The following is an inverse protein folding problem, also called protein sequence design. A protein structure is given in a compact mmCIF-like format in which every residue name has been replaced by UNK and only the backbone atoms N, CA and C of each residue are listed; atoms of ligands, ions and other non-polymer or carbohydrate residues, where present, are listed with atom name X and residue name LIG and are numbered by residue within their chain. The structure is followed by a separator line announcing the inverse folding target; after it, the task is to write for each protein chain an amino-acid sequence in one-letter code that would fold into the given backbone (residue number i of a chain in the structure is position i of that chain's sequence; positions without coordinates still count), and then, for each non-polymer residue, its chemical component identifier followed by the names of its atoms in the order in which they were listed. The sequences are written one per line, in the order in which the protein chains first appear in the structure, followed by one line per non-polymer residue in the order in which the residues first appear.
data_IF_884755696473
#
_entry.id   IF_884755696473
#
_cell.length_a   1.000
_cell.length_b   1.000
_cell.length_c   1.000
_cell.angle_alpha   90.00
_cell.angle_beta   90.00
_cell.angle_gamma   90.00
#
_symmetry.space_group_name_H-M   'P 1'
#
loop_
_entity.id
_entity.type
_entity.pdbx_description
1 polymer ?
#
# COMPACT_ATOMS: atom_id res chain seq x y z
N UNK A 1 -17.34 49.93 43.11
CA UNK A 1 -16.17 50.14 42.56
C UNK A 1 -16.06 48.69 41.39
N UNK A 2 -16.02 50.33 39.82
CA UNK A 2 -16.36 49.57 38.38
C UNK A 2 -15.16 49.77 37.85
N UNK A 3 -14.77 48.87 37.12
CA UNK A 3 -14.02 48.95 36.42
C UNK A 3 -12.57 48.84 36.03
N UNK A 4 -11.41 47.93 35.10
CA UNK A 4 -10.45 48.16 34.35
C UNK A 4 -10.34 47.45 33.31
N UNK A 5 -11.18 47.31 32.47
CA UNK A 5 -10.57 46.89 30.94
C UNK A 5 -9.11 47.10 30.35
N UNK A 6 -8.74 46.59 29.40
CA UNK A 6 -7.59 46.84 28.56
C UNK A 6 -6.78 45.46 28.03
N UNK A 7 -6.35 45.21 27.27
CA UNK A 7 -6.46 45.59 25.70
C UNK A 7 -6.46 44.18 24.75
N UNK A 8 -6.90 43.61 23.93
CA UNK A 8 -6.34 42.83 22.19
C UNK A 8 -5.76 43.56 21.60
N UNK A 9 -4.93 42.58 21.36
CA UNK A 9 -4.04 42.50 19.94
C UNK A 9 -4.38 41.21 19.18
N UNK A 10 -5.26 41.81 17.93
CA UNK A 10 -5.39 40.81 16.67
C UNK A 10 -4.14 41.19 16.02
N UNK A 11 -3.27 40.11 15.56
CA UNK A 11 -2.09 39.92 14.60
C UNK A 11 -2.54 38.90 13.56
N UNK A 12 -2.91 39.71 12.44
CA UNK A 12 -3.33 38.49 10.66
C UNK A 12 -1.85 38.84 10.33
N UNK A 13 -1.65 37.57 10.19
CA UNK A 13 0.02 37.98 9.13
C UNK A 13 0.81 36.33 9.00
N UNK A 14 0.75 35.81 7.95
CA UNK A 14 1.78 34.84 7.86
C UNK A 14 1.83 33.80 7.71
N UNK A 15 1.19 32.94 7.27
CA UNK A 15 1.84 31.00 7.16
C UNK A 15 2.92 30.54 7.12
N UNK A 16 4.01 30.21 7.41
CA UNK A 16 4.77 28.97 7.20
C UNK A 16 4.51 28.65 8.16
N UNK A 17 5.79 26.78 7.73
CA UNK A 17 4.89 25.79 8.95
C UNK A 17 6.28 25.59 10.00
N UNK A 18 5.76 25.30 10.79
CA UNK A 18 5.91 25.38 12.26
C UNK A 18 6.91 23.59 12.64
N UNK A 19 7.61 23.65 11.78
CA UNK A 19 8.76 22.36 12.19
C UNK A 19 8.76 22.29 13.28
N UNK A 20 8.15 21.38 13.99
CA UNK A 20 8.03 20.92 15.63
C UNK A 20 9.63 20.58 16.13
N UNK A 21 9.80 21.63 17.02
CA UNK A 21 10.61 21.11 17.58
C UNK A 21 9.88 20.52 19.62
N UNK A 22 10.06 19.58 20.09
CA UNK A 22 9.03 19.74 21.59
C UNK A 22 9.62 19.98 22.38
N UNK A 23 8.98 20.49 23.25
CA UNK A 23 9.21 21.66 24.30
C UNK A 23 9.40 20.81 25.91
N UNK A 24 10.37 21.14 26.30
CA UNK A 24 10.78 20.81 27.87
C UNK A 24 10.01 19.41 29.02
N UNK A 25 11.56 19.28 29.33
CA UNK A 25 10.82 18.17 30.36
C UNK A 25 9.80 18.07 31.14
N UNK A 26 8.44 17.65 31.27
CA UNK A 26 7.83 17.73 32.07
C UNK A 26 7.49 16.87 32.88
N UNK A 27 7.74 17.62 34.17
CA UNK A 27 7.72 16.57 35.80
C UNK A 27 9.10 17.11 36.74
N UNK A 28 9.68 17.81 36.10
CA UNK A 28 10.59 18.57 36.61
C UNK A 28 9.58 19.48 38.28
N UNK A 29 10.14 18.84 39.73
CA UNK A 29 9.39 19.78 40.59
C UNK A 29 10.04 21.18 40.30
N UNK A 30 8.67 21.93 40.75
CA UNK A 30 9.17 23.34 40.31
C UNK A 30 9.79 24.54 41.00
N UNK A 31 10.68 23.71 41.63
CA UNK A 31 11.94 24.44 41.60
C UNK A 31 13.57 24.41 41.15
N UNK A 32 13.35 23.35 40.03
CA UNK A 32 14.50 22.88 39.17
C UNK A 32 14.29 23.13 37.78
N UNK A 33 13.74 24.38 37.29
CA UNK A 33 13.19 24.64 35.85
C UNK A 33 14.26 25.03 34.74
N UNK A 34 15.28 25.75 35.71
CA UNK A 34 16.46 26.70 34.79
C UNK A 34 18.00 26.05 34.42
N UNK A 35 18.05 24.89 34.79
CA UNK A 35 19.19 24.56 34.51
C UNK A 35 19.97 23.21 34.23
N UNK A 36 19.49 22.26 34.29
CA UNK A 36 19.28 20.68 34.51
C UNK A 36 19.21 19.97 33.08
N UNK A 37 20.06 19.15 32.62
CA UNK A 37 19.47 18.14 31.02
C UNK A 37 18.48 17.77 31.80
N UNK A 38 17.48 16.87 31.19
CA UNK A 38 16.28 15.90 31.70
C UNK A 38 16.76 14.65 32.68
N UNK A 39 16.81 13.85 33.42
CA UNK A 39 17.35 12.83 33.98
C UNK A 39 17.12 11.54 33.10
N UNK A 40 16.06 11.82 32.95
CA UNK A 40 15.65 10.92 31.46
C UNK A 40 14.38 11.37 30.07
N UNK A 41 14.94 11.15 29.40
CA UNK A 41 14.22 11.15 28.31
C UNK A 41 14.15 10.03 26.86
N UNK A 42 13.30 10.25 26.26
CA UNK A 42 12.67 9.67 24.89
C UNK A 42 13.66 9.65 23.81
N UNK A 43 14.33 8.77 23.40
CA UNK A 43 14.94 8.79 22.03
C UNK A 43 14.14 8.19 20.85
N UNK A 44 14.46 9.75 19.75
CA UNK A 44 13.51 9.63 18.47
C UNK A 44 12.10 8.52 18.77
N UNK A 45 10.94 9.30 19.38
CA UNK A 45 9.76 8.74 19.57
C UNK A 45 9.32 8.28 18.42
N UNK A 46 8.48 6.85 17.70
CA UNK A 46 7.95 6.85 17.01
C UNK A 46 6.46 7.81 16.34
N UNK A 47 6.31 8.10 15.44
CA UNK A 47 5.33 9.15 15.12
C UNK A 47 4.43 7.91 14.24
N UNK A 48 2.89 7.78 14.59
CA UNK A 48 2.23 6.98 14.00
C UNK A 48 1.01 7.86 13.28
N UNK A 49 1.22 7.53 11.82
CA UNK A 49 0.49 8.49 10.60
C UNK A 49 -1.27 7.78 10.97
N UNK A 50 -2.04 8.25 10.18
CA UNK A 50 -3.27 7.64 9.80
C UNK A 50 -3.74 6.35 10.17
N UNK A 51 -4.73 5.90 11.04
CA UNK A 51 -4.93 4.78 11.76
C UNK A 51 -5.71 4.19 10.72
N UNK A 52 -5.79 2.64 10.63
CA UNK A 52 -7.36 2.21 10.14
C UNK A 52 -7.90 1.73 10.87
N UNK A 53 -9.42 1.54 11.22
CA UNK A 53 -9.91 0.89 12.30
C UNK A 53 -9.75 -0.57 12.03
N UNK A 54 -9.65 -1.31 13.09
CA UNK A 54 -9.41 -3.04 13.46
C UNK A 54 -8.14 -2.69 12.61
N UNK A 55 -7.25 -2.25 12.54
CA UNK A 55 -5.82 -2.49 12.12
C UNK A 55 -5.17 -2.00 13.21
N UNK A 56 -3.50 -2.96 13.54
CA UNK A 56 -2.73 -2.88 14.75
C UNK A 56 -1.27 -2.05 13.73
N UNK A 57 -1.33 -1.23 14.65
CA UNK A 57 -0.21 -0.59 14.28
C UNK A 57 1.08 -0.58 16.13
N UNK A 58 2.01 -1.10 15.62
CA UNK A 58 3.17 -0.94 16.53
C UNK A 58 4.34 0.14 16.95
N UNK A 59 4.82 0.62 17.64
CA UNK A 59 5.69 1.83 17.94
C UNK A 59 6.40 1.37 19.27
N UNK A 60 7.87 1.25 19.23
CA UNK A 60 8.88 1.52 20.01
C UNK A 60 9.51 2.93 20.50
N UNK A 61 8.66 3.02 21.93
CA UNK A 61 9.79 4.26 22.58
C UNK A 61 10.45 3.56 23.63
N UNK A 62 12.18 4.01 23.09
CA UNK A 62 13.14 3.95 23.50
C UNK A 62 13.25 5.23 24.85
N UNK A 63 13.64 4.53 25.64
CA UNK A 63 13.71 5.54 27.27
C UNK A 63 15.53 5.18 27.56
N UNK A 64 15.72 6.48 27.30
CA UNK A 64 17.19 6.77 28.22
C UNK A 64 17.60 7.40 29.44
N UNK A 65 18.16 6.81 29.87
CA UNK A 65 18.85 7.28 31.50
C UNK A 65 20.13 8.29 31.48
N UNK A 66 19.81 9.35 31.56
CA UNK A 66 20.79 10.60 31.26
C UNK A 66 21.77 10.83 32.37
N UNK A 67 21.34 10.38 33.52
CA UNK A 67 21.94 10.60 35.18
C UNK A 67 23.03 9.60 35.08
N UNK A 68 24.20 9.87 35.77
CA UNK A 68 25.53 9.09 36.65
C UNK A 68 25.23 8.17 37.38
N UNK A 69 23.71 7.67 37.93
CA UNK A 69 22.89 6.64 39.03
C UNK A 69 21.92 6.15 38.24
N UNK A 70 22.15 5.00 38.68
CA UNK A 70 20.72 4.16 38.48
C UNK A 70 19.24 4.68 38.92
N UNK A 71 18.22 4.62 37.93
CA UNK A 71 17.48 5.18 38.04
C UNK A 71 16.20 4.07 37.97
N UNK A 72 15.17 3.72 38.96
CA UNK A 72 14.42 2.75 39.20
C UNK A 72 13.11 3.51 38.52
N UNK A 73 11.98 2.35 37.66
CA UNK A 73 11.22 2.31 36.86
C UNK A 73 9.78 1.80 38.08
N UNK A 74 9.26 3.18 38.40
CA UNK A 74 8.02 2.40 39.07
C UNK A 74 6.84 2.26 38.51
N UNK A 75 6.69 2.69 37.38
CA UNK A 75 5.22 2.08 36.35
C UNK A 75 6.00 2.79 34.65
N UNK A 76 4.94 1.90 33.85
CA UNK A 76 4.88 2.27 32.93
C UNK A 76 3.33 2.19 32.57
N UNK A 77 2.88 3.62 31.47
CA UNK A 77 1.20 2.89 31.27
C UNK A 77 1.15 3.85 30.50
N UNK A 78 -0.33 3.88 29.91
CA UNK A 78 -0.95 4.76 28.51
C UNK A 78 -1.99 5.55 29.45
N UNK A 79 -1.95 6.82 29.41
CA UNK A 79 -2.77 7.35 29.96
C UNK A 79 -3.69 8.30 28.62
N UNK A 80 -5.07 7.79 28.71
CA UNK A 80 -6.15 8.04 27.52
C UNK A 80 -6.61 9.17 27.85
N UNK A 81 -6.68 10.14 26.80
CA UNK A 81 -7.00 11.20 26.44
C UNK A 81 -8.35 11.44 25.35
N UNK A 82 -8.83 10.16 24.89
CA UNK A 82 -9.73 10.07 24.41
C UNK A 82 -10.81 9.73 24.41
N UNK A 83 -11.86 9.80 23.75
CA UNK A 83 -12.80 9.12 23.94
C UNK A 83 -13.07 7.35 23.41
N UNK A 84 -11.95 7.20 22.95
CA UNK A 84 -12.09 5.35 22.34
C UNK A 84 -11.83 4.43 24.11
N UNK A 85 -12.22 3.49 23.70
CA UNK A 85 -12.36 2.01 24.64
C UNK A 85 -10.40 1.77 24.81
N UNK A 86 -10.23 1.75 26.20
CA UNK A 86 -8.91 1.22 27.03
C UNK A 86 -8.06 0.10 26.21
N UNK A 87 -9.08 -0.48 25.40
CA UNK A 87 -8.22 -1.79 24.76
C UNK A 87 -7.95 -1.34 23.22
N UNK A 88 -8.24 -0.27 22.92
CA UNK A 88 -7.49 0.41 21.59
C UNK A 88 -6.15 0.67 21.52
N UNK A 89 -5.20 0.66 23.22
CA UNK A 89 -3.82 0.85 22.92
C UNK A 89 -3.70 -0.36 24.37
N UNK A 90 -2.47 -0.93 23.76
CA UNK A 90 -1.86 -1.42 25.23
C UNK A 90 -0.29 -1.40 25.06
N UNK A 91 0.11 -1.64 25.96
CA UNK A 91 1.97 -2.34 26.56
C UNK A 91 2.68 -3.11 25.70
N UNK A 92 2.92 -3.83 24.58
CA UNK A 92 3.51 -5.03 24.36
C UNK A 92 4.15 -5.71 25.24
N UNK A 93 3.73 -6.94 25.28
CA UNK A 93 4.78 -7.75 26.56
C UNK A 93 6.15 -8.30 26.07
N UNK A 94 6.77 -8.73 27.07
CA UNK A 94 8.53 -9.22 26.39
C UNK A 94 8.20 -10.11 25.12
N UNK A 95 9.12 -10.13 24.58
CA UNK A 95 10.56 -9.27 24.49
C UNK A 95 10.65 -7.83 23.90
N UNK A 96 9.50 -7.42 23.17
CA UNK A 96 9.43 -6.36 22.65
C UNK A 96 10.28 -5.00 23.47
N UNK A 97 9.29 -5.26 25.14
CA UNK A 97 9.34 -4.57 26.04
C UNK A 97 10.40 -4.85 27.27
N UNK A 98 11.50 -4.69 26.72
CA UNK A 98 12.86 -4.72 27.83
C UNK A 98 13.31 -3.74 28.58
N UNK A 99 12.48 -2.61 29.02
CA UNK A 99 12.72 -2.01 30.05
C UNK A 99 12.53 -2.29 31.84
N UNK A 100 13.56 -3.21 32.60
CA UNK A 100 13.26 -3.74 33.81
C UNK A 100 12.94 -2.61 35.02
N UNK A 101 12.68 -3.06 35.60
CA UNK A 101 12.55 -1.95 37.11
C UNK A 101 13.75 -1.06 37.46
N UNK A 102 14.93 -1.18 36.75
CA UNK A 102 15.94 -0.46 36.69
C UNK A 102 16.85 -0.27 35.55
N UNK A 103 17.38 1.13 35.27
CA UNK A 103 18.27 1.39 34.40
C UNK A 103 19.23 2.17 34.51
N UNK A 104 20.32 1.25 34.33
CA UNK A 104 21.63 1.91 34.79
C UNK A 104 22.19 3.46 33.52
N UNK A 105 23.02 3.88 34.08
CA UNK A 105 23.66 5.40 33.92
C UNK A 105 24.18 5.02 32.27
N UNK A 106 23.66 5.73 31.68
CA UNK A 106 23.43 6.14 30.15
C UNK A 106 23.25 4.66 29.16
N UNK A 107 22.17 3.73 29.78
CA UNK A 107 21.78 2.65 29.44
C UNK A 107 20.14 3.20 28.48
N UNK A 108 19.63 2.21 27.92
CA UNK A 108 18.78 2.50 26.58
C UNK A 108 17.63 1.46 27.71
N UNK A 109 16.03 1.56 27.05
CA UNK A 109 15.15 0.14 27.45
C UNK A 109 14.27 0.67 26.28
N UNK A 110 13.38 -0.03 25.63
CA UNK A 110 12.49 -0.57 24.97
C UNK A 110 11.04 -0.47 25.24
N UNK A 111 10.10 0.24 24.88
CA UNK A 111 8.87 0.26 25.58
C UNK A 111 7.84 0.25 24.03
N UNK A 112 7.68 -1.04 23.44
CA UNK A 112 6.68 -1.08 22.58
C UNK A 112 5.37 -0.27 23.29
N UNK A 113 4.57 0.01 22.12
CA UNK A 113 2.99 0.13 21.81
C UNK A 113 2.42 -0.36 21.15
N UNK A 114 1.72 -0.70 21.33
CA UNK A 114 0.40 -1.59 20.09
C UNK A 114 -0.91 -0.58 20.01
N UNK A 115 -0.89 -0.22 19.26
CA UNK A 115 -2.13 0.70 18.87
C UNK A 115 -3.30 -0.58 18.05
N UNK A 116 -4.91 -0.91 18.44
CA UNK A 116 -5.37 -1.15 17.99
C UNK A 116 -7.00 -0.43 18.01
N UNK A 117 -7.03 0.47 17.18
CA UNK A 117 -8.20 1.10 17.05
C UNK A 117 -9.79 0.44 16.99
N UNK A 118 -10.71 0.28 17.88
CA UNK A 118 -12.13 -0.34 17.44
C UNK A 118 -12.87 0.67 17.05
N UNK A 119 -13.00 1.82 16.95
CA UNK A 119 -14.12 2.88 16.21
C UNK A 119 -12.97 3.72 16.00
N UNK A 120 -14.10 4.41 14.92
CA UNK A 120 -13.27 5.63 14.21
C UNK A 120 -13.29 6.75 14.86
N UNK A 121 -12.52 7.87 14.86
CA UNK A 121 -12.52 9.26 16.05
C UNK A 121 -11.12 9.84 15.69
N UNK A 122 -10.17 10.57 17.06
CA UNK A 122 -9.58 10.84 17.00
C UNK A 122 -8.52 10.08 17.77
N UNK A 123 -7.55 9.75 17.91
CA UNK A 123 -6.69 8.75 18.79
C UNK A 123 -5.76 10.14 19.65
N UNK A 124 -5.99 10.20 20.76
CA UNK A 124 -5.25 10.69 21.43
C UNK A 124 -4.63 10.36 22.92
N UNK A 125 -3.52 9.77 23.25
CA UNK A 125 -3.06 9.60 24.15
C UNK A 125 -1.41 9.49 24.54
N UNK A 126 -1.32 9.16 25.70
CA UNK A 126 0.32 9.72 26.21
C UNK A 126 1.02 8.60 27.21
N UNK A 127 2.13 7.86 26.34
CA UNK A 127 3.24 6.93 27.43
C UNK A 127 3.60 7.59 28.31
N UNK A 128 3.18 7.51 29.61
CA UNK A 128 3.88 8.36 30.97
C UNK A 128 4.49 7.13 31.76
N UNK A 129 6.09 7.58 32.17
CA UNK A 129 7.04 6.19 32.89
C UNK A 129 7.36 7.14 34.19
N UNK A 130 6.86 6.64 34.94
CA UNK A 130 7.38 7.31 36.52
C UNK A 130 8.88 6.79 36.83
N UNK A 131 9.19 7.52 37.58
CA UNK A 131 10.63 6.95 37.65
C UNK A 131 10.93 7.78 39.19
N UNK A 132 12.12 6.92 39.99
CA UNK A 132 12.75 7.66 41.54
C UNK A 132 13.43 8.64 41.67
N UNK A 133 13.80 9.51 40.55
CA UNK A 133 14.52 10.67 40.18
C UNK A 133 13.27 12.22 40.56
N UNK A 134 14.16 13.13 40.61
CA UNK A 134 13.93 14.56 40.46
C UNK A 134 12.84 14.73 39.54
N UNK A 135 12.61 14.10 38.02
CA UNK A 135 11.46 13.98 37.00
C UNK A 135 10.81 12.81 37.51
N UNK A 136 9.81 13.02 38.53
CA UNK A 136 8.90 11.93 39.00
C UNK A 136 8.22 11.06 37.94
N UNK A 137 7.60 11.66 36.56
CA UNK A 137 7.26 11.52 35.56
C UNK A 137 7.65 11.62 34.32
N UNK A 138 7.77 10.85 33.49
CA UNK A 138 8.23 11.22 31.62
C UNK A 138 7.14 11.12 31.20
N UNK A 139 5.90 11.85 30.48
CA UNK A 139 5.78 11.79 29.61
C UNK A 139 5.92 12.25 27.96
N UNK A 140 5.86 10.57 26.93
CA UNK A 140 6.30 10.61 25.64
C UNK A 140 5.55 11.86 25.26
N UNK A 141 6.17 12.13 23.52
CA UNK A 141 5.09 12.98 22.51
C UNK A 141 3.86 12.54 22.71
N UNK A 142 2.47 13.16 22.60
CA UNK A 142 1.45 12.73 22.58
C UNK A 142 1.12 11.82 20.96
N UNK A 143 0.87 10.62 21.17
CA UNK A 143 -0.08 9.66 20.79
C UNK A 143 -1.39 10.19 19.57
N UNK A 144 -1.33 11.30 18.54
CA UNK A 144 -1.97 11.85 18.13
C UNK A 144 -2.48 11.28 16.46
N UNK A 145 -3.53 11.23 15.98
CA UNK A 145 -3.86 10.57 15.13
C UNK A 145 -4.97 10.29 14.53
N UNK A 146 -5.65 10.71 13.59
CA UNK A 146 -7.28 10.41 12.59
C UNK A 146 -7.34 8.64 12.37
N UNK A 147 -8.51 8.36 13.16
CA UNK A 147 -8.80 6.86 12.54
C UNK A 147 -10.28 7.11 11.52
N UNK A 148 -9.78 6.58 10.02
CA UNK A 148 -10.70 6.47 9.31
C UNK A 148 -11.15 5.31 8.72
N UNK A 149 -12.16 5.13 8.26
CA UNK A 149 -12.54 3.59 7.30
C UNK A 149 -11.39 3.75 6.25
N UNK A 150 -10.50 2.97 6.63
CA UNK A 150 -9.35 2.70 5.40
C UNK A 150 -10.30 1.18 4.88
N UNK A 151 -10.08 0.96 3.90
CA UNK A 151 -9.87 -0.06 3.01
C UNK A 151 -8.72 -0.90 3.12
N UNK A 152 -8.40 -1.45 4.25
CA UNK A 152 -7.12 -2.08 4.53
C UNK A 152 -6.43 -2.36 2.97
N UNK A 153 -5.18 -2.11 3.05
CA UNK A 153 -4.02 -2.64 2.03
C UNK A 153 -3.66 -3.51 2.89
N UNK A 154 -3.64 -4.45 2.24
CA UNK A 154 -3.21 -6.11 2.92
C UNK A 154 -1.93 -5.63 3.35
N UNK A 155 -1.30 -6.97 4.30
CA UNK A 155 0.03 -6.67 5.18
C UNK A 155 1.01 -6.68 3.78
N UNK A 156 1.84 -5.43 4.41
CA UNK A 156 3.03 -5.30 3.40
C UNK A 156 4.20 -6.45 3.81
N UNK A 157 4.34 -7.03 2.61
CA UNK A 157 5.09 -8.34 2.12
C UNK A 157 6.33 -8.07 2.93
N UNK A 158 7.05 -9.43 3.76
CA UNK A 158 8.33 -9.32 4.21
C UNK A 158 9.12 -9.03 2.98
N UNK A 159 10.53 -8.97 3.16
CA UNK A 159 11.63 -8.14 2.41
C UNK A 159 12.35 -9.97 2.07
N UNK A 160 11.91 -10.55 0.64
CA UNK A 160 12.27 -11.96 0.23
C UNK A 160 11.64 -12.00 -1.17
N UNK A 161 12.13 -11.84 -2.30
CA UNK A 161 11.35 -12.00 -3.92
C UNK A 161 10.12 -11.48 -4.16
N UNK A 162 9.85 -9.95 -4.75
CA UNK A 162 9.87 -8.95 -5.52
C UNK A 162 10.46 -9.78 -6.85
N UNK A 163 10.12 -9.71 -7.51
CA UNK A 163 10.76 -10.25 -9.12
C UNK A 163 10.78 -8.49 -9.51
N UNK A 164 11.71 -7.84 -8.72
CA UNK A 164 12.33 -6.76 -8.77
C UNK A 164 13.07 -6.76 -9.71
N UNK A 165 12.38 -6.52 -11.28
CA UNK A 165 13.28 -6.10 -11.94
C UNK A 165 14.49 -4.93 -11.75
N UNK A 166 15.80 -5.48 -11.81
CA UNK A 166 16.46 -4.20 -11.08
C UNK A 166 16.42 -3.31 -11.12
N UNK A 167 15.82 -1.83 -11.38
CA UNK A 167 15.82 -0.58 -11.17
C UNK A 167 13.99 0.04 -11.90
N UNK A 168 13.27 -0.68 -11.18
CA UNK A 168 11.68 0.06 -11.63
C UNK A 168 11.40 -0.28 -9.89
N UNK A 169 11.16 1.52 -9.47
CA UNK A 169 9.76 1.25 -8.43
C UNK A 169 8.66 1.22 -8.39
N UNK A 170 7.59 1.31 -7.74
CA UNK A 170 6.12 1.02 -8.13
C UNK A 170 5.65 2.28 -7.91
N UNK A 171 6.34 3.38 -8.23
CA UNK A 171 5.62 4.75 -8.65
C UNK A 171 5.67 4.27 -10.28
N UNK A 172 5.80 3.37 -11.34
CA UNK A 172 6.10 3.61 -12.19
C UNK A 172 4.80 3.82 -13.50
N UNK A 173 4.15 2.70 -12.71
CA UNK A 173 2.87 2.53 -13.44
C UNK A 173 1.31 3.09 -13.31
N UNK A 174 1.04 4.09 -13.35
CA UNK A 174 -0.30 5.31 -13.51
C UNK A 174 -1.00 4.65 -14.30
N UNK A 175 -1.15 4.34 -15.40
CA UNK A 175 -1.90 3.69 -16.29
C UNK A 175 -2.23 2.52 -16.08
N UNK A 176 -3.86 2.36 -16.20
CA UNK A 176 -4.52 1.19 -15.90
C UNK A 176 -4.97 0.70 -17.27
N UNK A 177 -4.93 1.54 -17.95
CA UNK A 177 -5.22 0.81 -19.79
C UNK A 177 -3.96 1.77 -20.49
N UNK A 178 -3.45 1.02 -21.05
CA UNK A 178 -2.49 1.25 -21.94
C UNK A 178 -2.80 1.04 -23.86
N UNK A 179 -2.76 1.73 -24.59
CA UNK A 179 -3.27 1.39 -26.19
C UNK A 179 -2.18 2.02 -26.96
N UNK A 180 -2.25 1.22 -27.87
CA UNK A 180 -0.92 2.10 -29.15
C UNK A 180 -1.47 2.70 -30.10
N UNK A 181 -2.73 2.01 -31.15
CA UNK A 181 -3.36 2.24 -32.36
C UNK A 181 -4.59 3.30 -31.88
N UNK A 182 -5.39 3.07 -30.77
CA UNK A 182 -6.45 3.40 -30.77
C UNK A 182 -6.64 2.72 -28.96
N UNK A 183 -8.03 3.42 -28.70
CA UNK A 183 -8.43 2.66 -27.12
C UNK A 183 -10.27 3.39 -27.59
N UNK A 184 -10.85 2.25 -27.87
CA UNK A 184 -12.33 2.26 -27.49
C UNK A 184 -12.99 1.64 -26.65
N UNK A 185 -14.20 2.58 -26.47
CA UNK A 185 -15.09 2.16 -25.70
C UNK A 185 -16.71 2.05 -26.17
N UNK A 186 -17.45 1.05 -25.58
CA UNK A 186 -18.97 1.17 -25.35
C UNK A 186 -19.84 0.67 -23.87
N UNK A 187 -20.84 2.00 -23.83
CA UNK A 187 -21.46 1.32 -22.62
C UNK A 187 -20.57 2.32 -21.59
N UNK A 188 -21.16 1.79 -20.19
CA UNK A 188 -20.56 2.68 -18.94
C UNK A 188 -19.32 2.19 -18.12
N UNK A 189 -18.33 2.26 -19.10
CA UNK A 189 -17.07 1.23 -18.05
C UNK A 189 -16.55 2.11 -17.97
N UNK A 190 -15.97 1.40 -16.52
CA UNK A 190 -15.04 2.44 -15.28
C UNK A 190 -13.91 2.42 -15.46
N UNK A 191 -12.98 2.87 -15.85
CA UNK A 191 -11.65 2.76 -15.45
C UNK A 191 -10.78 3.60 -14.31
N UNK A 192 -10.03 2.73 -13.22
CA UNK A 192 -9.66 3.75 -12.46
C UNK A 192 -7.93 3.65 -12.61
N UNK A 193 -8.00 5.07 -12.60
CA UNK A 193 -6.25 5.09 -12.86
C UNK A 193 -6.41 5.37 -14.87
N UNK A 194 -4.85 5.71 -14.79
CA UNK A 194 -4.35 6.47 -16.06
C UNK A 194 -5.07 5.68 -17.15
N UNK A 195 -5.71 6.44 -18.26
CA UNK A 195 -5.67 5.81 -19.91
C UNK A 195 -4.57 6.33 -20.29
N UNK A 196 -4.02 5.87 -20.87
CA UNK A 196 -2.85 5.91 -21.98
C UNK A 196 -2.87 5.59 -23.20
N UNK A 197 -2.57 6.48 -24.25
CA UNK A 197 -2.95 6.21 -25.85
C UNK A 197 -1.21 6.92 -26.20
N UNK A 198 -0.45 6.05 -27.20
CA UNK A 198 0.76 6.68 -27.85
C UNK A 198 1.32 5.48 -28.75
N UNK A 199 1.59 5.48 -29.99
CA UNK A 199 1.63 6.98 -30.32
C UNK A 199 0.38 7.04 -31.73
N UNK A 200 -0.83 6.44 -31.05
CA UNK A 200 -2.06 6.49 -31.36
C UNK A 200 -2.64 8.03 -31.16
N UNK A 201 -4.02 8.48 -31.88
CA UNK A 201 -4.36 9.91 -31.10
C UNK A 201 -6.19 9.49 -31.25
N UNK A 202 -6.33 8.16 -30.93
CA UNK A 202 -7.77 8.46 -30.85
C UNK A 202 -8.15 7.37 -29.71
N UNK A 203 -9.19 8.16 -29.01
CA UNK A 203 -9.58 7.22 -27.74
C UNK A 203 -10.84 8.09 -28.03
N UNK A 204 -12.35 6.96 -27.94
CA UNK A 204 -13.57 7.42 -28.01
C UNK A 204 -14.43 6.37 -27.36
N UNK A 205 -15.47 6.95 -26.64
CA UNK A 205 -16.48 6.25 -26.02
C UNK A 205 -16.10 6.38 -24.36
N UNK A 206 -15.07 7.37 -24.19
CA UNK A 206 -15.39 8.66 -23.04
C UNK A 206 -15.90 9.81 -23.32
N UNK A 207 -16.95 10.06 -23.02
CA UNK A 207 -18.20 8.87 -22.44
C UNK A 207 -19.00 8.52 -22.77
N UNK A 208 -19.18 7.18 -22.60
CA UNK A 208 -19.69 7.56 -21.00
C UNK A 208 -18.93 6.71 -20.54
N UNK A 209 -18.05 6.28 -21.31
CA UNK A 209 -16.80 5.50 -19.95
C UNK A 209 -16.67 6.91 -19.58
N UNK A 210 -15.91 6.55 -17.83
CA UNK A 210 -15.33 7.18 -17.34
C UNK A 210 -13.98 6.73 -16.77
N UNK A 211 -13.05 7.75 -16.43
CA UNK A 211 -11.77 7.61 -15.87
C UNK A 211 -11.78 8.26 -14.61
N UNK A 212 -11.52 7.38 -13.48
CA UNK A 212 -11.35 7.77 -12.18
C UNK A 212 -10.55 7.78 -11.83
N UNK A 213 -9.65 8.45 -10.94
CA UNK A 213 -8.71 8.75 -10.05
C UNK A 213 -7.39 8.74 -11.27
N UNK A 214 -7.35 9.15 -12.48
CA UNK A 214 -6.44 9.31 -13.14
C UNK A 214 -6.96 10.43 -14.69
N UNK A 215 -6.25 10.48 -15.42
CA UNK A 215 -6.47 11.29 -16.12
C UNK A 215 -5.91 10.59 -17.75
N UNK A 216 -6.92 11.08 -18.98
CA UNK A 216 -6.39 10.54 -20.48
C UNK A 216 -5.16 11.21 -20.76
N UNK A 217 -4.00 10.56 -21.23
CA UNK A 217 -3.26 10.92 -21.69
C UNK A 217 -2.88 10.56 -22.84
N UNK A 218 -2.94 11.66 -24.26
CA UNK A 218 -2.92 11.07 -25.67
C UNK A 218 -1.45 11.62 -26.07
N UNK A 219 -0.36 10.50 -26.59
CA UNK A 219 0.65 11.52 -27.16
C UNK A 219 1.46 12.39 -26.31
N UNK A 220 1.65 12.33 -25.25
CA UNK A 220 2.09 12.94 -24.25
C UNK A 220 3.24 12.48 -23.39
N UNK A 221 4.17 13.17 -22.35
CA UNK A 221 5.35 12.09 -21.69
C UNK A 221 5.02 11.31 -21.05
N UNK A 222 3.51 11.17 -20.36
CA UNK A 222 3.03 10.62 -19.38
C UNK A 222 2.59 8.84 -20.65
N UNK A 223 2.32 9.27 -21.21
CA UNK A 223 2.12 8.13 -22.23
C UNK A 223 3.19 7.28 -22.72
N UNK A 224 4.10 8.41 -22.88
CA UNK A 224 5.30 7.96 -23.90
C UNK A 224 6.61 7.14 -22.79
N UNK A 225 6.27 7.21 -21.52
CA UNK A 225 7.38 6.38 -20.67
C UNK A 225 6.02 5.68 -19.84
N UNK A 226 4.88 5.77 -19.95
CA UNK A 226 4.40 4.58 -19.45
C UNK A 226 4.54 3.46 -20.81
N UNK A 227 4.37 3.60 -22.30
CA UNK A 227 4.73 2.62 -23.34
C UNK A 227 6.03 2.08 -23.32
N UNK A 228 7.15 3.23 -22.95
CA UNK A 228 8.75 2.65 -22.73
C UNK A 228 8.78 1.57 -21.74
N UNK A 229 8.25 2.12 -20.57
CA UNK A 229 8.27 0.96 -19.12
C UNK A 229 7.72 -0.39 -19.30
N UNK A 230 6.11 -0.19 -20.34
CA UNK A 230 5.79 -1.53 -20.46
C UNK A 230 5.94 -2.48 -21.30
N UNK A 231 6.99 -1.67 -22.42
CA UNK A 231 8.21 -2.53 -23.24
C UNK A 231 9.03 -3.25 -22.24
N UNK A 232 10.09 -2.26 -21.64
CA UNK A 232 10.94 -2.95 -20.92
C UNK A 232 10.05 -4.25 -20.08
N UNK A 233 9.12 -4.15 -19.64
CA UNK A 233 8.27 -5.07 -18.87
C UNK A 233 7.88 -6.42 -19.42
N UNK A 234 6.99 -5.99 -20.36
CA UNK A 234 6.95 -7.37 -21.35
C UNK A 234 8.51 -8.05 -21.54
N UNK A 235 9.40 -7.50 -22.07
CA UNK A 235 11.18 -8.06 -22.45
C UNK A 235 11.32 -8.82 -20.96
N UNK A 236 11.35 -8.12 -19.72
CA UNK A 236 11.54 -8.58 -18.57
C UNK A 236 10.94 -9.98 -18.03
N UNK A 237 9.51 -9.91 -18.53
CA UNK A 237 8.40 -11.14 -18.04
C UNK A 237 9.21 -12.59 -19.03
N UNK A 238 9.22 -11.58 -20.25
CA UNK A 238 9.87 -12.68 -21.48
C UNK A 238 11.30 -13.81 -21.42
N UNK A 239 11.86 -12.90 -20.35
CA UNK A 239 13.25 -12.98 -19.93
C UNK A 239 13.35 -14.15 -19.18
N UNK A 240 12.03 -14.47 -18.24
CA UNK A 240 11.82 -15.01 -17.25
C UNK A 240 12.06 -16.45 -17.71
N UNK A 241 12.93 -17.97 -17.38
CA UNK A 241 12.80 -18.95 -17.63
C UNK A 241 11.81 -19.76 -17.33
N UNK A 242 10.99 -20.76 -17.75
CA UNK A 242 9.71 -21.22 -17.70
C UNK A 242 9.98 -22.46 -16.49
N UNK A 243 9.42 -22.37 -15.31
CA UNK A 243 8.91 -23.42 -14.04
C UNK A 243 8.56 -24.51 -14.95
N UNK A 244 7.95 -24.59 -16.02
CA UNK A 244 6.66 -25.34 -16.32
C UNK A 244 6.53 -24.73 -18.17
N UNK A 245 6.45 -25.89 -19.10
CA UNK A 245 6.22 -25.39 -20.20
C UNK A 245 4.67 -26.35 -21.12
N UNK A 246 3.89 -26.11 -21.22
CA UNK A 246 2.56 -26.54 -21.98
C UNK A 246 2.44 -26.56 -23.52
N UNK A 247 2.16 -27.56 -24.26
CA UNK A 247 1.69 -27.84 -25.64
C UNK A 247 1.22 -26.86 -25.88
N UNK A 248 0.21 -27.18 -27.56
CA UNK A 248 -0.67 -26.92 -27.95
C UNK A 248 -2.07 -26.82 -27.10
N UNK A 249 -2.74 -25.90 -27.22
CA UNK A 249 -4.20 -25.94 -26.56
C UNK A 249 -4.52 -26.64 -25.32
N UNK A 250 -3.57 -26.22 -24.39
CA UNK A 250 -4.09 -26.38 -23.07
C UNK A 250 -4.80 -24.78 -22.59
N UNK A 251 -5.32 -25.69 -21.42
CA UNK A 251 -6.16 -24.96 -20.72
C UNK A 251 -5.92 -24.54 -19.36
N UNK A 252 -5.72 -23.23 -19.37
CA UNK A 252 -5.23 -22.86 -17.70
C UNK A 252 -6.48 -23.17 -16.50
N UNK A 253 -7.58 -23.39 -16.92
CA UNK A 253 -8.42 -24.36 -16.00
C UNK A 253 -8.27 -25.47 -15.61
N UNK A 254 -7.39 -26.41 -16.39
CA UNK A 254 -7.20 -27.49 -16.15
C UNK A 254 -5.87 -27.65 -14.83
N UNK A 255 -5.66 -26.45 -14.52
CA UNK A 255 -4.51 -26.46 -13.95
C UNK A 255 -4.60 -25.52 -12.55
N UNK A 256 -6.09 -25.23 -12.16
CA UNK A 256 -6.78 -24.93 -11.23
C UNK A 256 -6.69 -25.72 -9.82
N UNK A 257 -6.04 -25.67 -8.45
CA UNK A 257 -5.67 -24.21 -8.09
C UNK A 257 -4.08 -24.39 -8.52
N UNK A 258 -3.98 -23.26 -9.48
CA UNK A 258 -2.43 -22.71 -9.75
C UNK A 258 -1.86 -22.12 -8.38
N UNK A 259 -0.69 -23.11 -7.64
CA UNK A 259 0.15 -22.55 -6.75
C UNK A 259 1.39 -21.77 -7.08
N UNK A 260 1.76 -20.25 -7.46
CA UNK A 260 2.34 -19.64 -7.44
C UNK A 260 3.92 -19.39 -6.60
N UNK A 261 4.35 -20.24 -5.33
CA UNK A 261 5.13 -20.52 -4.93
C UNK A 261 6.06 -21.50 -5.32
N UNK A 262 4.86 -22.64 -5.87
CA UNK A 262 5.85 -23.54 -6.75
C UNK A 262 6.37 -23.78 -8.17
N UNK A 263 5.12 -23.09 -8.90
CA UNK A 263 5.43 -22.60 -10.33
C UNK A 263 5.01 -21.10 -10.63
N UNK A 264 6.12 -20.59 -10.38
CA UNK A 264 6.28 -18.69 -10.64
C UNK A 264 6.02 -18.90 -12.23
N UNK A 265 6.58 -19.13 -13.12
CA UNK A 265 6.35 -18.93 -14.53
C UNK A 265 5.72 -20.30 -15.46
N UNK A 266 4.61 -19.97 -15.64
CA UNK A 266 3.98 -20.77 -16.84
C UNK A 266 4.24 -20.49 -18.30
N UNK A 267 4.60 -21.19 -19.17
CA UNK A 267 4.95 -20.97 -20.08
C UNK A 267 3.94 -21.89 -21.55
N UNK A 268 3.17 -21.00 -22.33
CA UNK A 268 2.46 -21.88 -23.26
C UNK A 268 3.23 -21.71 -24.69
N UNK A 269 3.31 -22.41 -25.20
CA UNK A 269 3.81 -22.65 -26.55
C UNK A 269 2.92 -22.24 -27.66
N UNK A 270 1.63 -22.19 -27.27
CA UNK A 270 0.69 -21.67 -28.42
C UNK A 270 -0.51 -21.06 -27.23
N UNK A 271 -1.45 -20.99 -28.16
CA UNK A 271 -3.01 -20.35 -27.48
C UNK A 271 -2.94 -20.51 -26.11
N UNK A 272 -3.55 -19.90 -25.22
CA UNK A 272 -3.67 -20.24 -23.61
C UNK A 272 -4.89 -20.67 -23.77
N UNK A 273 -5.62 -20.92 -22.83
CA UNK A 273 -7.79 -20.95 -22.75
C UNK A 273 -7.74 -20.89 -21.20
N UNK A 274 -8.85 -19.88 -20.71
CA UNK A 274 -9.13 -19.69 -19.97
C UNK A 274 -10.68 -20.44 -19.87
N UNK A 275 -11.27 -21.65 -19.91
CA UNK A 275 -13.20 -22.06 -20.09
C UNK A 275 -13.80 -21.60 -18.96
N UNK A 276 -13.20 -22.00 -17.71
CA UNK A 276 -14.07 -22.03 -16.46
C UNK A 276 -12.99 -21.16 -15.41
N UNK A 277 -13.30 -21.64 -14.07
CA UNK A 277 -12.86 -21.17 -12.82
C UNK A 277 -11.82 -21.53 -12.47
N UNK A 278 -10.95 -20.40 -12.00
CA UNK A 278 -9.47 -20.52 -12.00
C UNK A 278 -8.59 -19.93 -10.66
N UNK A 279 -8.58 -20.66 -9.38
CA UNK A 279 -8.16 -20.14 -8.23
C UNK A 279 -6.61 -19.84 -8.63
N UNK A 280 -5.69 -18.89 -8.38
CA UNK A 280 -4.48 -18.28 -7.92
C UNK A 280 -4.12 -18.14 -6.65
N UNK A 281 -3.76 -18.95 -6.15
CA UNK A 281 -3.04 -19.31 -4.83
C UNK A 281 -1.89 -19.46 -4.79
N UNK A 282 -1.80 -17.80 -4.18
CA UNK A 282 -0.42 -17.33 -3.63
C UNK A 282 -0.35 -16.58 -2.12
N UNK A 283 1.17 -16.21 -1.35
CA UNK A 283 1.25 -15.47 -0.23
C UNK A 283 1.37 -14.03 -1.13
N UNK A 284 0.93 -12.96 -0.38
CA UNK A 284 1.48 -11.66 -0.66
C UNK A 284 3.04 -11.09 -1.62
N UNK A 285 4.28 -12.42 -0.86
CA UNK A 285 5.33 -11.93 -1.38
C UNK A 285 5.44 -12.85 -2.98
N UNK A 286 4.39 -13.89 -3.48
CA UNK A 286 4.31 -14.71 -4.48
C UNK A 286 4.37 -14.08 -5.84
N UNK A 287 4.79 -14.46 -6.98
CA UNK A 287 4.37 -14.11 -7.99
C UNK A 287 4.00 -15.29 -9.19
N UNK A 288 3.33 -14.82 -9.79
CA UNK A 288 2.82 -15.79 -11.13
C UNK A 288 2.45 -14.91 -12.87
N UNK A 289 3.67 -15.58 -13.60
CA UNK A 289 3.94 -15.36 -14.90
C UNK A 289 3.27 -16.26 -16.00
N UNK A 290 2.54 -15.71 -16.39
CA UNK A 290 1.93 -16.16 -17.63
C UNK A 290 2.35 -16.48 -18.76
N UNK A 291 3.32 -16.73 -19.75
CA UNK A 291 4.00 -16.62 -20.69
C UNK A 291 3.28 -17.21 -22.27
N UNK A 292 2.30 -16.51 -22.51
CA UNK A 292 1.61 -17.35 -23.75
C UNK A 292 2.04 -16.24 -24.95
N UNK A 293 2.43 -17.51 -25.58
CA UNK A 293 3.53 -17.41 -26.84
C UNK A 293 2.37 -16.66 -28.12
N UNK A 294 1.21 -16.90 -28.29
CA UNK A 294 0.11 -16.84 -29.33
C UNK A 294 -1.08 -15.87 -28.30
N UNK A 295 -2.12 -16.18 -28.19
CA UNK A 295 -3.32 -15.67 -27.80
C UNK A 295 -3.78 -15.96 -26.38
N UNK A 296 -4.23 -14.96 -25.37
CA UNK A 296 -4.78 -15.47 -24.12
C UNK A 296 -6.77 -15.72 -24.61
N UNK A 297 -7.30 -16.41 -24.39
CA UNK A 297 -8.64 -16.24 -24.93
C UNK A 297 -9.56 -16.83 -23.52
N UNK A 298 -10.47 -15.58 -22.79
CA UNK A 298 -10.97 -16.37 -21.51
C UNK A 298 -12.22 -16.46 -21.88
N UNK A 299 -12.72 -17.41 -21.57
CA UNK A 299 -14.49 -17.37 -21.62
C UNK A 299 -15.69 -16.79 -21.06
N UNK A 300 -16.82 -16.47 -21.51
CA UNK A 300 -18.09 -16.06 -21.28
C UNK A 300 -17.80 -16.33 -19.77
N UNK A 301 -18.18 -15.43 -19.13
CA UNK A 301 -18.56 -16.03 -17.41
C UNK A 301 -17.42 -16.96 -16.90
N UNK A 302 -16.08 -17.10 -17.54
CA UNK A 302 -15.28 -17.67 -16.40
C UNK A 302 -14.84 -16.51 -15.52
N UNK A 303 -14.54 -17.22 -14.12
CA UNK A 303 -13.96 -16.45 -13.31
C UNK A 303 -12.38 -16.85 -13.12
N UNK A 304 -11.50 -15.94 -12.83
CA UNK A 304 -10.44 -15.94 -11.98
C UNK A 304 -10.81 -15.61 -10.18
N UNK A 305 -10.23 -16.44 -9.56
CA UNK A 305 -10.38 -15.72 -7.93
C UNK A 305 -8.55 -15.78 -7.33
N UNK A 306 -8.32 -15.28 -6.58
CA UNK A 306 -6.92 -15.36 -5.71
C UNK A 306 -7.29 -15.67 -4.52
N UNK A 307 -6.23 -16.44 -3.57
CA UNK A 307 -6.39 -17.17 -2.28
C UNK A 307 -4.60 -17.08 -1.65
N UNK A 308 -4.83 -17.11 -0.20
CA UNK A 308 -3.40 -17.13 -0.15
C UNK A 308 -2.90 -15.67 0.18
N UNK A 309 -3.46 -14.55 -0.41
CA UNK A 309 -3.45 -13.10 0.06
C UNK A 309 -2.46 -12.37 -1.26
N UNK A 310 -2.13 -13.34 -2.65
CA UNK A 310 -1.23 -12.90 -3.86
C UNK A 310 -1.79 -11.54 -3.96
N UNK A 311 -1.20 -10.45 -4.62
CA UNK A 311 -1.48 -9.15 -4.84
C UNK A 311 -1.69 -9.24 -6.48
N UNK A 312 -2.96 -8.71 -6.60
CA UNK A 312 -2.82 -8.76 -8.59
C UNK A 312 -2.42 -8.06 -9.04
N UNK A 313 -1.15 -7.13 -8.62
CA UNK A 313 -0.17 -6.65 -9.81
C UNK A 313 1.13 -7.62 -9.28
N UNK A 314 1.26 -9.02 -9.08
CA UNK A 314 1.88 -9.84 -8.98
C UNK A 314 1.78 -11.03 -9.95
N UNK A 315 0.61 -10.56 -10.46
CA UNK A 315 -0.35 -11.74 -11.66
C UNK A 315 0.00 -11.60 -12.71
N UNK A 316 1.25 -11.84 -14.02
CA UNK A 316 1.60 -11.46 -15.04
C UNK A 316 1.14 -12.10 -16.29
N UNK A 317 0.60 -11.59 -17.04
CA UNK A 317 0.03 -12.45 -18.45
C UNK A 317 1.16 -11.68 -19.54
N UNK A 318 2.43 -12.05 -19.98
CA UNK A 318 3.08 -12.07 -21.10
C UNK A 318 2.45 -12.65 -22.37
N UNK A 319 1.54 -11.61 -23.02
CA UNK A 319 1.31 -12.39 -24.69
C UNK A 319 1.58 -11.90 -25.76
N UNK A 320 2.01 -12.98 -26.38
CA UNK A 320 3.11 -12.78 -27.89
C UNK A 320 2.35 -12.39 -28.99
N UNK A 321 0.77 -12.41 -28.98
CA UNK A 321 -0.28 -11.25 -29.63
C UNK A 321 -1.16 -10.74 -28.88
N UNK A 322 -2.64 -11.24 -28.93
CA UNK A 322 -3.97 -10.36 -28.68
C UNK A 322 -4.18 -11.18 -27.27
N UNK A 323 -5.30 -10.60 -26.55
CA UNK A 323 -6.01 -11.17 -24.85
C UNK A 323 -7.40 -10.45 -25.51
N UNK A 324 -7.97 -11.79 -25.01
CA UNK A 324 -9.40 -11.50 -25.14
C UNK A 324 -10.40 -12.01 -23.51
N UNK A 325 -11.12 -10.92 -23.19
CA UNK A 325 -11.93 -11.46 -21.97
C UNK A 325 -13.44 -11.80 -22.22
N UNK A 326 -14.18 -12.75 -22.24
CA UNK A 326 -15.07 -13.07 -22.69
C UNK A 326 -16.20 -12.09 -22.02
N UNK A 327 -17.88 -12.11 -21.93
CA UNK A 327 -18.39 -11.28 -21.34
C UNK A 327 -18.42 -12.14 -19.80
N UNK A 328 -19.09 -11.29 -18.55
CA UNK A 328 -18.99 -10.98 -17.50
C UNK A 328 -17.64 -11.76 -16.99
N UNK A 329 -16.64 -12.34 -17.63
CA UNK A 329 -15.37 -12.86 -17.04
C UNK A 329 -14.58 -12.33 -16.12
N UNK A 330 -14.40 -12.59 -15.52
CA UNK A 330 -13.10 -12.13 -13.98
C UNK A 330 -11.81 -12.39 -13.97
N UNK A 331 -10.62 -11.39 -14.64
CA UNK A 331 -9.52 -11.80 -14.70
C UNK A 331 -8.63 -10.73 -13.67
N UNK A 332 -7.44 -11.07 -13.41
CA UNK A 332 -6.41 -10.89 -12.35
C UNK A 332 -5.12 -10.69 -12.75
N UNK A 333 -4.92 -9.41 -12.46
CA UNK A 333 -3.39 -9.17 -12.84
C UNK A 333 -2.84 -8.08 -14.08
N UNK A 334 -1.74 -8.04 -14.48
CA UNK A 334 -1.02 -6.98 -15.68
C UNK A 334 -0.91 -7.87 -16.85
N UNK A 335 -2.24 -7.67 -17.34
CA UNK A 335 -1.84 -8.01 -19.03
C UNK A 335 -1.58 -7.37 -20.02
N UNK A 336 0.08 -8.18 -20.71
CA UNK A 336 0.99 -6.95 -21.27
C UNK A 336 0.62 -8.45 -22.82
N UNK A 337 0.21 -7.54 -23.48
CA UNK A 337 -0.50 -8.10 -24.90
C UNK A 337 1.00 -7.01 -26.05
N UNK A 338 1.08 -7.97 -26.79
CA UNK A 338 2.19 -7.38 -27.75
C UNK A 338 1.16 -6.86 -28.89
N UNK A 339 -0.05 -7.14 -29.20
CA UNK A 339 -0.77 -6.59 -30.21
C UNK A 339 -1.62 -6.31 -29.49
N UNK A 340 -3.12 -6.72 -29.26
CA UNK A 340 -4.61 -5.53 -28.73
C UNK A 340 -4.91 -6.51 -27.86
N UNK A 341 -5.87 -5.81 -27.09
CA UNK A 341 -6.69 -6.40 -25.61
C UNK A 341 -7.96 -5.57 -25.92
N UNK A 342 -8.77 -7.01 -25.82
CA UNK A 342 -10.30 -7.15 -26.17
C UNK A 342 -11.22 -7.16 -24.34
N UNK A 343 -11.62 -6.34 -23.99
CA UNK A 343 -12.82 -6.55 -22.96
C UNK A 343 -14.07 -6.88 -23.31
N UNK A 344 -15.08 -7.82 -23.41
CA UNK A 344 -16.12 -7.78 -24.02
C UNK A 344 -16.99 -7.25 -22.56
N UNK A 345 -18.56 -7.19 -23.37
CA UNK A 345 -19.31 -6.78 -22.02
C UNK A 345 -19.21 -7.26 -20.87
N UNK A 346 -19.18 -6.41 -19.47
CA UNK A 346 -19.38 -6.31 -18.75
C UNK A 346 -17.92 -7.03 -17.95
N UNK A 347 -16.98 -8.02 -18.48
CA UNK A 347 -15.85 -7.94 -18.35
C UNK A 347 -15.26 -6.82 -17.13
N UNK A 348 -14.62 -7.89 -16.00
CA UNK A 348 -13.89 -7.33 -14.88
C UNK A 348 -12.77 -7.71 -14.90
N UNK A 349 -11.90 -6.52 -14.65
CA UNK A 349 -10.04 -6.72 -14.91
C UNK A 349 -9.54 -5.82 -13.50
N UNK A 350 -9.08 -7.19 -12.52
CA UNK A 350 -8.42 -6.45 -11.61
C UNK A 350 -7.35 -6.68 -11.52
N UNK A 351 -7.12 -5.67 -11.85
CA UNK A 351 -5.45 -5.28 -12.79
C UNK A 351 -5.13 -3.98 -13.80
N UNK A 352 -4.21 -4.26 -14.56
CA UNK A 352 -3.67 -3.66 -16.02
C UNK A 352 -4.07 -4.31 -16.98
N UNK A 353 -4.51 -3.18 -18.13
CA UNK A 353 -4.37 -3.87 -19.77
C UNK A 353 -3.89 -3.10 -20.51
N UNK A 354 -2.18 -3.17 -20.83
CA UNK A 354 -1.47 -2.80 -21.80
C UNK A 354 -1.09 -3.52 -22.89
N UNK A 355 -1.84 -2.79 -24.32
CA UNK A 355 -1.48 -3.32 -25.17
C UNK A 355 -0.56 -2.36 -26.24
N UNK A 356 0.67 -3.35 -26.41
CA UNK A 356 2.07 -2.68 -26.75
C UNK A 356 1.96 -2.09 -28.42
N UNK A 357 1.04 -2.33 -28.98
CA UNK A 357 1.02 -2.29 -30.44
C UNK A 357 0.06 -2.28 -31.16
N UNK A 358 -1.01 -2.15 -30.36
CA UNK A 358 -2.73 -2.47 -31.27
C UNK A 358 -3.57 -1.74 -30.24
N UNK A 359 -4.62 -1.89 -30.49
CA UNK A 359 -5.88 -1.11 -29.67
C UNK A 359 -6.11 -1.81 -28.25
N UNK A 360 -7.33 -1.52 -27.67
CA UNK A 360 -7.73 -1.94 -26.33
C UNK A 360 -9.06 -1.58 -26.34
N UNK A 361 -10.03 -2.23 -26.50
CA UNK A 361 -11.09 -2.33 -26.64
C UNK A 361 -12.21 -2.60 -25.13
N UNK A 362 -13.08 -1.65 -25.15
CA UNK A 362 -13.83 -2.03 -23.68
C UNK A 362 -14.84 -2.17 -24.23
N UNK A 363 -15.89 -2.55 -23.41
CA UNK A 363 -17.58 -2.87 -23.15
C UNK A 363 -18.01 -2.75 -22.01
N UNK A 364 -18.85 -1.74 -21.37
CA UNK A 364 -19.35 -1.67 -19.97
C UNK A 364 -18.38 -2.21 -18.83
N UNK A 365 -17.37 -1.96 -18.86
CA UNK A 365 -16.30 -2.57 -18.39
C UNK A 365 -16.14 -2.33 -16.65
N UNK A 366 -15.46 -3.10 -16.02
CA UNK A 366 -14.70 -2.45 -14.43
C UNK A 366 -13.19 -2.69 -14.74
N UNK A 367 -12.44 -1.32 -14.11
CA UNK A 367 -10.32 -1.87 -14.73
C UNK A 367 -10.38 -1.35 -13.42
N UNK A 368 -9.71 -2.13 -12.44
CA UNK A 368 -9.52 -1.92 -11.21
C UNK A 368 -8.31 -2.29 -10.60
N UNK A 369 -6.96 -1.78 -11.00
CA UNK A 369 -5.98 -2.24 -10.75
C UNK A 369 -5.80 -1.65 -9.10
N UNK A 370 -4.60 -2.64 -7.95
CA UNK A 370 -4.42 -2.70 -7.08
C UNK A 370 -3.80 -0.88 -6.68
N UNK A 371 -4.37 -0.30 -5.86
CA UNK A 371 -3.62 1.44 -5.42
C UNK A 371 -2.25 0.69 -5.04
N UNK A 372 -1.45 2.10 -5.72
CA UNK A 372 -0.32 1.64 -5.95
C UNK A 372 0.23 2.11 -4.42
#
# INVERSE_FOLDING_TARGET
MFKKAQHGAVILGLLLPLATYALACRGISEDDSSLAPCDASFINPPVFGPLCQNATSTGIFTLRNNTPVTIRINYIRLQDNDGLPAAAAAIVPAPTNNCSSSLAPGATCNIGVQLLPLAAGVFNRVLQVGINTRQVQIDAPAITTVIGNCVTPGPTPPPGFTPTIPGTPLSLFQASILGASTVTNTGPTVVNGDLDLTPGSSVTGFPPGVVINGTININNAASTITKTQAQAYFTALNSLPCSVTFGAGQDITALSPINCAATPVLCFTSTALMTGAVVINGAAGNSCTFKIASTLTVSNNAVMTTAGGIFNDNINWAIGSSATLGTNSTLYGIIDALISITLNTGATLNGRAWALNGAVTLDSNQVNPTAP
#
